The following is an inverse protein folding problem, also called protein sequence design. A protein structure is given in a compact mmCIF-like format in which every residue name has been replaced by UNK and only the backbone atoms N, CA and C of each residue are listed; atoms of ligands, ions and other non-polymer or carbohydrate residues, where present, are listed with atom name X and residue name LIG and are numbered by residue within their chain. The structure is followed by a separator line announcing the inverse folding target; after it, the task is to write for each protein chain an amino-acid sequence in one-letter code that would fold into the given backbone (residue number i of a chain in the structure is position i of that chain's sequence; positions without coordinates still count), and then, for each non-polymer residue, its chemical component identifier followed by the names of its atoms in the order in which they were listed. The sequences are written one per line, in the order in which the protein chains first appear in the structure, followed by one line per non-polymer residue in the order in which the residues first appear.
data_IF_408284206500
#
_entry.id   IF_408284206500
#
_cell.length_a   1.000
_cell.length_b   1.000
_cell.length_c   1.000
_cell.angle_alpha   90.00
_cell.angle_beta   90.00
_cell.angle_gamma   90.00
#
_symmetry.space_group_name_H-M   'P 1'
#
loop_
_entity.id
_entity.type
_entity.pdbx_description
1 polymer ?
#
# COMPACT_ATOMS: atom_id res chain seq x y z
N UNK A 1 21.86 9.38 15.53
CA UNK A 1 21.06 9.12 16.09
C UNK A 1 19.94 8.00 14.90
N UNK A 2 20.24 6.61 14.86
CA UNK A 2 20.13 5.58 13.74
C UNK A 2 18.13 5.57 14.26
N UNK A 3 17.49 5.96 13.49
CA UNK A 3 16.41 5.48 13.06
C UNK A 3 15.60 4.24 13.00
N UNK A 4 14.91 3.33 13.76
CA UNK A 4 14.58 2.07 13.48
C UNK A 4 13.67 1.91 12.71
N UNK A 5 13.43 1.68 12.10
CA UNK A 5 12.35 1.57 10.83
C UNK A 5 12.39 -0.18 10.95
N UNK A 6 10.80 -0.47 11.71
CA UNK A 6 11.16 -1.59 11.86
C UNK A 6 9.83 -1.76 10.87
N UNK A 7 10.56 -2.88 10.22
CA UNK A 7 9.60 -3.92 8.97
C UNK A 7 9.17 -4.79 9.91
N UNK A 8 8.12 -4.95 9.95
CA UNK A 8 7.27 -6.22 10.28
C UNK A 8 7.46 -6.98 8.87
N UNK A 9 7.83 -7.86 9.19
CA UNK A 9 7.78 -9.15 8.08
C UNK A 9 6.16 -9.74 8.16
N UNK A 10 5.49 -9.58 7.62
CA UNK A 10 4.42 -9.48 7.53
C UNK A 10 4.34 -11.79 6.49
N UNK A 11 4.31 -12.29 6.78
CA UNK A 11 4.38 -13.61 6.09
C UNK A 11 3.23 -13.43 5.04
N UNK A 12 4.01 -13.18 3.59
CA UNK A 12 3.00 -13.23 2.74
C UNK A 12 1.33 -13.09 3.10
N UNK A 13 1.07 -11.66 3.40
CA UNK A 13 -0.23 -11.41 3.41
C UNK A 13 -0.50 -10.98 2.07
N UNK A 14 -1.22 -11.96 0.96
CA UNK A 14 -1.05 -11.63 -0.26
C UNK A 14 -2.46 -10.66 -0.10
N UNK A 15 -2.75 -9.38 0.45
CA UNK A 15 -3.42 -8.10 0.08
C UNK A 15 -4.16 -8.35 -0.56
N UNK A 16 -5.66 -8.72 -0.12
CA UNK A 16 -6.83 -9.93 -0.80
C UNK A 16 -7.02 -8.25 -1.13
N UNK A 17 -7.57 -8.29 -2.40
CA UNK A 17 -8.50 -7.11 -3.27
C UNK A 17 -9.45 -6.76 -2.06
N UNK A 18 -9.50 -5.30 -2.07
CA UNK A 18 -10.74 -5.00 -1.57
C UNK A 18 -11.85 -5.21 -1.96
N UNK A 19 -13.02 -5.61 -1.51
CA UNK A 19 -14.49 -6.42 -1.73
C UNK A 19 -14.82 -4.92 -3.02
N UNK A 20 -15.59 -5.18 -3.56
CA UNK A 20 -16.57 -4.72 -5.09
C UNK A 20 -17.06 -3.00 -3.32
N UNK A 21 -17.52 -3.43 -2.41
CA UNK A 21 -18.39 -2.34 -1.88
C UNK A 21 -17.62 -1.89 -1.48
N UNK A 22 -16.43 -1.80 -0.77
CA UNK A 22 -15.31 -0.76 -0.32
C UNK A 22 -14.73 -0.12 -0.94
N UNK A 23 -14.29 -0.34 -2.52
CA UNK A 23 -14.34 -0.06 -4.36
C UNK A 23 -15.04 1.00 -4.34
N UNK A 24 -16.43 0.53 -3.95
CA UNK A 24 -17.32 1.41 -4.93
C UNK A 24 -17.66 2.79 -3.61
N UNK A 25 -17.28 2.38 -2.39
CA UNK A 25 -17.42 3.76 -1.53
C UNK A 25 -16.28 4.68 -1.54
N UNK A 26 -15.06 4.06 -1.83
CA UNK A 26 -14.22 5.18 -2.13
C UNK A 26 -14.12 5.51 -3.46
N UNK A 27 -14.86 5.23 -4.71
CA UNK A 27 -15.09 6.40 -6.06
C UNK A 27 -15.86 7.20 -5.67
N UNK A 28 -16.84 6.61 -4.86
CA UNK A 28 -18.56 7.44 -4.63
C UNK A 28 -17.36 8.98 -3.85
N UNK A 29 -16.52 8.97 -2.80
CA UNK A 29 -16.23 9.37 -2.00
C UNK A 29 -15.29 10.52 -3.12
N UNK A 30 -14.63 9.81 -4.10
CA UNK A 30 -14.40 10.92 -5.04
C UNK A 30 -14.82 11.47 -5.99
N UNK A 31 -16.15 11.63 -6.16
CA UNK A 31 -16.92 11.89 -6.74
C UNK A 31 -17.12 11.28 -8.53
N UNK A 32 -16.83 10.03 -8.77
CA UNK A 32 -16.69 9.47 -9.86
C UNK A 32 -18.08 8.85 -9.92
N UNK A 33 -18.68 9.13 -11.28
CA UNK A 33 -19.41 8.31 -11.55
C UNK A 33 -19.94 6.63 -12.11
N UNK A 34 -19.19 6.19 -10.85
CA UNK A 34 -19.54 4.88 -10.84
C UNK A 34 -20.37 4.75 -10.07
N UNK A 35 -21.71 4.16 -10.66
CA UNK A 35 -22.64 3.58 -10.21
C UNK A 35 -22.50 2.04 -9.28
N UNK A 36 -21.98 1.00 -9.48
CA UNK A 36 -21.62 0.26 -9.42
C UNK A 36 -19.98 -0.86 -9.37
N UNK A 37 -19.57 -1.24 -8.88
CA UNK A 37 -18.72 -2.19 -9.41
C UNK A 37 -18.31 -3.70 -9.19
N UNK A 38 -18.47 -4.53 -10.05
CA UNK A 38 -18.88 -5.66 -10.36
C UNK A 38 -17.81 -7.03 -10.32
N UNK A 39 -16.83 -6.51 -9.97
CA UNK A 39 -15.68 -7.59 -10.26
C UNK A 39 -14.36 -6.54 -9.50
N UNK A 40 -13.46 -6.95 -8.28
CA UNK A 40 -12.39 -6.90 -8.09
C UNK A 40 -11.68 -7.93 -7.85
N UNK A 41 -9.91 -7.49 -8.90
CA UNK A 41 -9.15 -9.02 -9.18
C UNK A 41 -7.98 -8.74 -8.95
N UNK A 42 -6.92 -9.43 -8.19
CA UNK A 42 -5.50 -8.94 -7.87
C UNK A 42 -4.88 -8.93 -9.33
N UNK A 43 -3.45 -8.01 -9.41
CA UNK A 43 -3.08 -8.28 -10.72
C UNK A 43 -1.99 -8.89 -10.48
N UNK A 44 -1.93 -9.54 -11.65
CA UNK A 44 -0.65 -10.60 -11.33
C UNK A 44 1.03 -9.94 -11.48
N UNK A 45 0.38 -9.08 -12.41
CA UNK A 45 1.58 -8.40 -12.72
C UNK A 45 2.34 -6.82 -11.97
N UNK A 46 1.37 -6.35 -11.27
CA UNK A 46 2.10 -5.40 -10.10
C UNK A 46 1.17 -5.71 -8.64
N UNK A 47 1.86 -6.54 -7.62
CA UNK A 47 1.43 -6.73 -6.68
C UNK A 47 1.38 -5.98 -5.47
N UNK A 48 -0.06 -6.13 -4.86
CA UNK A 48 -0.56 -4.85 -4.33
C UNK A 48 -1.38 -3.92 -5.01
N UNK A 49 -1.90 -3.98 -6.44
CA UNK A 49 -2.74 -2.87 -7.17
C UNK A 49 -3.73 -4.62 -7.57
N UNK A 50 -5.01 -4.40 -7.35
CA UNK A 50 -6.19 -5.07 -7.83
C UNK A 50 -6.59 -3.99 -9.16
N UNK A 51 -7.41 -4.69 -9.81
CA UNK A 51 -8.17 -4.60 -11.48
C UNK A 51 -9.91 -4.65 -10.98
N UNK A 52 -10.42 -3.29 -10.78
CA UNK A 52 -11.87 -3.52 -10.73
C UNK A 52 -12.45 -3.24 -11.95
N UNK A 53 -13.36 -3.86 -12.10
CA UNK A 53 -14.64 -3.54 -13.25
C UNK A 53 -15.82 -2.89 -12.97
N UNK A 54 -16.37 -1.20 -13.20
CA UNK A 54 -17.03 -0.61 -12.69
C UNK A 54 -17.93 -0.40 -13.65
N UNK A 55 -19.50 -0.05 -13.68
CA UNK A 55 -20.22 0.40 -13.85
C UNK A 55 -20.51 2.02 -14.25
N UNK A 56 -20.04 2.64 -14.74
CA UNK A 56 -20.14 4.73 -15.34
C UNK A 56 -21.98 4.23 -15.36
N UNK A 57 -22.10 5.36 -15.04
CA UNK A 57 -23.85 5.72 -15.41
C UNK A 57 -22.93 7.45 -15.97
N UNK A 58 -23.25 7.99 -16.97
CA UNK A 58 -24.12 9.33 -17.53
C UNK A 58 -24.92 9.36 -18.52
N UNK A 59 -25.43 11.31 -18.49
CA UNK A 59 -26.29 11.64 -19.00
C UNK A 59 -27.26 10.38 -19.34
N UNK A 60 -27.81 9.08 -18.80
CA UNK A 60 -28.77 8.03 -19.00
C UNK A 60 -27.77 6.85 -19.74
N UNK A 61 -26.50 7.23 -20.48
CA UNK A 61 -25.79 5.85 -20.35
C UNK A 61 -24.63 4.99 -19.59
N UNK A 62 -25.02 4.22 -19.52
CA UNK A 62 -24.54 2.96 -19.05
C UNK A 62 -22.78 2.25 -19.95
N UNK A 63 -21.63 2.70 -19.10
CA UNK A 63 -20.39 1.78 -19.47
C UNK A 63 -20.04 1.22 -18.84
N UNK A 64 -19.44 -0.02 -19.02
CA UNK A 64 -18.57 -0.38 -18.22
C UNK A 64 -17.08 0.04 -18.64
N UNK A 65 -15.84 0.08 -17.52
CA UNK A 65 -14.81 0.71 -17.17
C UNK A 65 -13.97 -0.50 -16.42
N UNK A 66 -12.88 0.08 -16.97
CA UNK A 66 -11.65 -1.07 -15.92
C UNK A 66 -11.27 0.37 -14.93
N UNK A 67 -10.96 -0.14 -14.18
CA UNK A 67 -9.74 1.03 -13.04
C UNK A 67 -8.91 0.32 -12.20
N UNK A 68 -8.11 0.40 -11.56
CA UNK A 68 -7.50 0.13 -10.68
C UNK A 68 -6.92 0.78 -9.10
N UNK A 69 -7.25 -0.29 -7.62
CA UNK A 69 -7.26 0.23 -6.75
C UNK A 69 -5.94 -0.53 -6.09
N UNK A 70 -5.68 0.31 -4.73
CA UNK A 70 -4.37 -0.42 -4.31
C UNK A 70 -4.91 -1.44 -2.92
N UNK A 71 -4.45 -2.38 -3.15
CA UNK A 71 -4.87 -3.65 -2.34
C UNK A 71 -5.34 -3.70 -1.02
N UNK A 72 -4.60 -1.83 -0.21
CA UNK A 72 -5.44 -1.27 1.23
C UNK A 72 -6.41 -0.87 0.83
N UNK A 73 -6.97 -0.43 -0.25
CA UNK A 73 -8.17 0.21 -0.73
C UNK A 73 -7.63 1.54 -0.49
N UNK A 74 -6.83 2.17 -0.61
CA UNK A 74 -6.62 3.86 0.46
C UNK A 74 -6.48 4.56 -1.45
N UNK A 75 -5.80 4.07 -2.84
CA UNK A 75 -5.27 5.05 -3.50
C UNK A 75 -6.72 4.22 -4.76
N UNK A 76 -7.36 4.96 -5.54
CA UNK A 76 -8.25 4.43 -6.84
C UNK A 76 -7.29 5.17 -8.01
N UNK A 77 -6.82 4.36 -8.60
CA UNK A 77 -6.02 4.90 -10.13
C UNK A 77 -6.66 4.52 -11.15
N UNK A 78 -7.22 5.06 -12.29
CA UNK A 78 -7.41 5.32 -13.51
C UNK A 78 -6.84 4.80 -14.23
N UNK A 79 -5.80 4.37 -14.25
CA UNK A 79 -4.80 4.52 -14.96
C UNK A 79 -3.58 3.42 -13.91
N UNK A 80 -3.21 2.24 -14.72
CA UNK A 80 -1.40 2.08 -13.94
C UNK A 80 -0.68 2.67 -15.24
N UNK A 81 0.56 3.69 -14.62
CA UNK A 81 1.23 4.14 -15.49
C UNK A 81 2.78 3.24 -15.66
N UNK A 82 3.89 3.87 -15.72
CA UNK A 82 5.08 3.52 -15.51
C UNK A 82 5.25 3.25 -14.12
N UNK A 83 5.84 1.84 -14.03
CA UNK A 83 6.20 1.05 -12.70
C UNK A 83 7.90 1.23 -12.71
N UNK A 84 8.53 1.89 -11.71
CA UNK A 84 9.53 2.30 -11.31
C UNK A 84 10.38 1.68 -10.30
N UNK A 85 11.81 1.27 -9.76
CA UNK A 85 12.25 0.67 -9.02
C UNK A 85 12.98 1.91 -8.07
N UNK A 86 13.19 2.49 -6.85
CA UNK A 86 14.09 2.90 -6.53
C UNK A 86 15.21 2.36 -5.52
N UNK A 87 16.17 2.48 -5.27
CA UNK A 87 16.74 2.28 -3.68
C UNK A 87 15.98 3.13 -2.43
N UNK A 88 15.80 1.87 -1.43
CA UNK A 88 15.34 2.15 -0.36
C UNK A 88 16.14 2.38 0.57
N UNK A 89 15.82 3.15 2.04
CA UNK A 89 16.82 3.01 2.98
C UNK A 89 16.60 1.63 4.04
N UNK A 90 16.04 0.83 3.32
CA UNK A 90 16.02 -0.44 4.03
C UNK A 90 16.90 -1.32 3.47
N UNK A 91 17.60 -1.95 3.92
CA UNK A 91 18.41 -3.00 3.57
C UNK A 91 17.65 -3.90 2.99
N UNK A 92 18.16 -4.97 1.71
CA UNK A 92 17.61 -5.65 0.53
C UNK A 92 15.87 -5.48 0.07
N UNK A 93 15.66 -4.43 0.12
CA UNK A 93 14.38 -4.05 -0.66
C UNK A 93 14.32 -2.39 -1.56
N UNK A 94 14.14 -2.85 -2.34
CA UNK A 94 13.63 -2.07 -3.10
C UNK A 94 12.13 -0.54 -3.01
N UNK A 95 12.04 0.39 -3.32
CA UNK A 95 11.01 1.32 -3.50
C UNK A 95 10.52 0.99 -4.68
N UNK A 96 9.09 0.29 -4.57
CA UNK A 96 8.22 0.49 -5.89
C UNK A 96 7.36 1.19 -5.94
N UNK A 97 7.56 2.23 -7.24
CA UNK A 97 6.71 3.72 -7.47
C UNK A 97 5.96 3.59 -8.99
N UNK A 98 4.76 3.83 -8.90
CA UNK A 98 3.98 3.94 -9.91
C UNK A 98 3.28 5.52 -10.46
N UNK A 99 3.28 5.70 -11.63
CA UNK A 99 3.59 7.06 -12.15
C UNK A 99 1.73 6.59 -12.65
N UNK A 100 0.47 7.62 -11.75
CA UNK A 100 -0.67 7.76 -11.70
C UNK A 100 -1.84 8.20 -12.90
N UNK A 101 -1.13 9.09 -13.86
CA UNK A 101 -1.83 9.34 -14.78
C UNK A 101 -0.85 10.19 -15.72
N UNK A 102 -1.46 9.92 -17.19
CA UNK A 102 -1.25 10.32 -18.24
C UNK A 102 -0.54 11.89 -18.24
N UNK A 103 0.31 12.54 -17.96
CA UNK A 103 0.93 13.98 -18.25
C UNK A 103 0.76 14.52 -17.06
N UNK A 104 -0.07 14.20 -15.99
CA UNK A 104 1.07 14.81 -14.92
C UNK A 104 2.10 14.51 -13.87
N UNK A 105 2.91 13.55 -14.54
CA UNK A 105 4.05 13.60 -13.41
C UNK A 105 3.93 12.73 -12.22
N UNK A 106 2.89 12.84 -11.44
CA UNK A 106 2.80 12.53 -10.22
C UNK A 106 2.76 10.63 -9.88
N UNK A 107 4.18 10.88 -9.71
CA UNK A 107 4.12 9.15 -9.01
C UNK A 107 4.18 8.93 -7.61
N UNK A 108 3.80 8.38 -7.15
CA UNK A 108 3.15 7.65 -5.53
C UNK A 108 3.91 6.53 -5.51
N UNK A 109 4.78 6.15 -4.14
CA UNK A 109 5.08 5.39 -4.05
C UNK A 109 4.01 4.27 -3.47
N UNK A 110 4.09 2.86 -3.87
CA UNK A 110 2.69 1.56 -4.01
C UNK A 110 3.51 1.00 -2.28
N UNK A 111 5.13 0.89 -2.32
CA UNK A 111 5.09 -0.02 -1.60
C UNK A 111 6.93 -0.62 -1.69
N UNK A 112 7.47 -1.70 -1.33
CA UNK A 112 8.72 -1.92 -0.83
C UNK A 112 8.30 -3.26 -1.40
N UNK A 113 9.86 -3.91 -2.34
CA UNK A 113 9.75 -5.18 -3.01
C UNK A 113 10.97 -5.21 -2.84
N UNK A 114 10.96 -6.45 -2.18
CA UNK A 114 12.56 -7.74 -1.91
C UNK A 114 13.56 -8.12 -3.36
N UNK A 115 14.27 -8.31 -3.04
CA UNK A 115 15.01 -8.86 -4.15
C UNK A 115 14.12 -10.37 -4.50
N UNK A 116 14.15 -11.43 -3.98
CA UNK A 116 13.24 -12.25 -4.41
C UNK A 116 11.56 -11.89 -4.59
N UNK A 117 11.10 -10.94 -4.84
CA UNK A 117 10.21 -10.22 -5.21
C UNK A 117 9.05 -10.10 -4.38
N UNK A 118 9.24 -10.24 -3.62
CA UNK A 118 8.20 -10.20 -2.14
C UNK A 118 7.92 -8.28 -2.38
N UNK A 119 6.01 -8.23 -1.99
CA UNK A 119 5.94 -6.95 -1.98
C UNK A 119 5.44 -6.99 -0.26
N UNK A 120 5.48 -5.86 0.08
CA UNK A 120 5.38 -5.00 1.14
C UNK A 120 4.83 -3.79 1.17
N UNK A 121 3.64 -3.55 1.98
CA UNK A 121 3.25 -2.50 1.74
C UNK A 121 3.75 -1.33 3.04
N UNK A 122 4.03 -0.07 3.52
CA UNK A 122 4.31 0.62 4.46
C UNK A 122 2.71 1.39 5.47
N UNK A 123 2.74 0.42 6.54
CA UNK A 123 1.77 0.82 7.64
C UNK A 123 3.08 2.17 8.32
N UNK A 124 2.18 2.56 8.51
CA UNK A 124 2.73 3.71 9.72
C UNK A 124 2.23 2.89 10.99
N UNK A 125 3.25 2.59 11.52
CA UNK A 125 3.01 2.05 12.91
C UNK A 125 3.20 3.75 13.54
N UNK A 126 1.86 4.36 14.03
CA UNK A 126 2.30 4.89 15.16
C UNK A 126 2.32 4.93 16.24
N UNK A 127 3.86 4.88 16.56
CA UNK A 127 4.70 4.26 17.77
C UNK A 127 3.96 5.33 19.11
N UNK A 128 2.81 4.89 19.57
CA UNK A 128 2.31 5.60 20.67
C UNK A 128 3.39 5.12 22.09
N UNK A 129 4.21 6.55 22.38
CA UNK A 129 5.24 6.77 23.03
C UNK A 129 5.07 5.45 23.85
N UNK A 130 5.90 4.78 24.40
CA UNK A 130 6.16 3.52 25.27
C UNK A 130 6.57 4.73 26.63
N UNK A 131 5.98 4.95 27.21
CA UNK A 131 6.22 6.03 28.35
C UNK A 131 6.87 5.32 29.49
N UNK A 132 7.88 6.40 29.48
CA UNK A 132 8.84 6.22 30.92
C UNK A 132 8.46 5.97 32.03
N UNK A 133 9.02 4.83 32.33
CA UNK A 133 8.68 4.18 33.98
C UNK A 133 9.77 2.85 33.35
N UNK A 134 11.19 2.98 33.82
CA UNK A 134 11.60 3.77 35.17
C UNK A 134 12.19 2.61 35.98
N UNK A 135 13.18 2.06 36.15
CA UNK A 135 14.51 1.73 37.12
C UNK A 135 15.50 1.00 36.11
N UNK A 136 16.51 1.03 35.38
CA UNK A 136 17.85 0.58 35.56
C UNK A 136 17.85 0.38 37.18
N UNK A 137 18.13 -1.01 37.25
CA UNK A 137 18.96 -1.68 38.61
C UNK A 137 20.80 -1.62 38.03
N UNK A 138 21.67 -1.08 38.90
CA UNK A 138 23.03 -0.71 38.85
C UNK A 138 23.45 -2.63 38.53
N UNK A 139 24.39 -2.67 38.01
CA UNK A 139 25.24 -4.00 38.14
C UNK A 139 26.15 -3.63 38.90
N UNK A 140 25.63 -4.63 40.58
CA UNK A 140 26.48 -4.80 41.49
C UNK A 140 27.69 -5.80 41.17
N UNK A 141 28.71 -5.32 41.04
CA UNK A 141 29.79 -6.11 40.89
C UNK A 141 30.24 -6.69 42.17
N UNK A 142 30.55 -8.04 42.43
CA UNK A 142 31.49 -8.76 42.96
C UNK A 142 32.10 -9.76 42.67
N UNK A 143 33.37 -10.09 42.20
CA UNK A 143 34.41 -10.60 42.76
C UNK A 143 34.75 -11.88 43.43
N UNK A 144 34.97 -12.99 42.80
CA UNK A 144 35.91 -14.43 43.23
C UNK A 144 36.73 -13.95 44.81
N UNK A 145 35.67 -14.30 46.05
CA UNK A 145 37.01 -15.33 46.64
C UNK A 145 36.50 -16.57 47.10
#
# INVERSE_FOLDING_TARGET
MKKLLALTAFAGVALACPPPQKVLEAVKFLDIPVREVKAVEPMEELPGVCKARGVLEREGATAEVDFYVTADGRYILPFVGEISYKPSPIKGLKEMWITSLRNTGLSFKLGYVSEDGRFYVPEVLEVEKLSENGTVGEPQSAVEQ
#
